data_IF_755302244423
#
_entry.id   IF_755302244423
#
_cell.length_a   1.000
_cell.length_b   1.000
_cell.length_c   1.000
_cell.angle_alpha   90.00
_cell.angle_beta   90.00
_cell.angle_gamma   90.00
#
_symmetry.space_group_name_H-M   'P 1'
#
loop_
_entity.id
_entity.type
_entity.pdbx_description
1 polymer ?
#
# COMPACT_ATOMS: atom_id res chain seq x y z
N UNK A 1 -26.21 -4.29 -2.27
CA UNK A 1 -26.12 -2.95 -3.07
C UNK A 1 -26.26 -4.00 -4.53
N UNK A 2 -25.45 -4.39 -4.95
CA UNK A 2 -25.36 -5.32 -6.73
C UNK A 2 -27.10 -5.64 -6.81
N UNK A 3 -27.39 -6.65 -6.05
CA UNK A 3 -28.94 -6.71 -5.99
C UNK A 3 -30.51 -5.73 -6.30
N UNK A 4 -29.79 -4.96 -5.91
CA UNK A 4 -30.36 -3.29 -5.63
C UNK A 4 -30.08 -2.53 -7.14
N UNK A 5 -28.81 -2.52 -7.88
CA UNK A 5 -28.74 -2.32 -8.62
C UNK A 5 -29.09 -3.05 -10.24
N UNK A 6 -28.82 -4.15 -9.89
CA UNK A 6 -29.59 -5.44 -10.93
C UNK A 6 -31.01 -5.54 -11.22
N UNK A 7 -31.88 -4.76 -10.13
CA UNK A 7 -33.09 -4.13 -10.05
C UNK A 7 -33.68 -2.79 -10.45
N UNK A 8 -33.20 -2.03 -10.59
CA UNK A 8 -32.97 -0.91 -10.69
C UNK A 8 -33.81 0.04 -9.71
N UNK A 9 -33.81 -0.34 -8.61
CA UNK A 9 -34.12 -0.08 -7.61
C UNK A 9 -33.20 1.31 -7.04
N UNK A 10 -32.12 1.67 -7.68
CA UNK A 10 -31.50 2.98 -7.22
C UNK A 10 -30.63 3.42 -8.79
N UNK A 11 -31.39 4.17 -8.84
CA UNK A 11 -31.39 5.07 -10.37
C UNK A 11 -30.93 6.44 -10.18
N UNK A 12 -29.96 6.73 -9.19
CA UNK A 12 -29.39 8.21 -9.36
C UNK A 12 -28.10 7.99 -8.76
N UNK A 13 -27.14 9.24 -9.46
CA UNK A 13 -25.62 9.26 -9.31
C UNK A 13 -25.45 9.78 -8.00
N UNK A 14 -24.20 9.31 -7.28
CA UNK A 14 -24.06 10.03 -6.27
C UNK A 14 -22.21 10.63 -6.48
N UNK A 15 -22.14 11.72 -5.90
CA UNK A 15 -20.89 11.96 -5.92
C UNK A 15 -20.05 12.03 -4.70
N UNK A 16 -19.31 11.49 -4.10
CA UNK A 16 -18.53 11.90 -2.74
C UNK A 16 -17.63 12.66 -3.08
N UNK A 17 -18.14 13.63 -1.84
CA UNK A 17 -17.03 14.64 -1.09
C UNK A 17 -16.09 14.29 -0.13
N UNK A 18 -14.68 14.72 -0.61
CA UNK A 18 -13.66 14.23 0.03
C UNK A 18 -13.15 15.97 0.29
N UNK A 19 -13.89 16.89 1.13
CA UNK A 19 -13.59 18.52 1.10
C UNK A 19 -12.19 18.79 2.28
N UNK A 20 -11.78 17.66 3.31
CA UNK A 20 -10.77 18.05 3.55
C UNK A 20 -10.40 16.25 4.69
N UNK A 21 -8.88 16.71 4.79
CA UNK A 21 -8.78 14.95 6.05
C UNK A 21 -9.37 14.70 6.75
N UNK A 22 -9.94 16.05 7.64
CA UNK A 22 -10.57 15.72 8.58
C UNK A 22 -11.86 15.13 9.38
N UNK A 23 -12.31 15.25 8.08
CA UNK A 23 -13.65 14.60 8.04
C UNK A 23 -13.85 13.06 7.11
N UNK A 24 -14.89 12.54 7.43
CA UNK A 24 -15.19 11.04 6.50
C UNK A 24 -16.07 12.00 5.11
N UNK A 25 -15.72 10.82 4.11
CA UNK A 25 -16.25 10.93 2.89
C UNK A 25 -18.15 10.77 2.99
N UNK A 26 -18.18 11.92 2.42
CA UNK A 26 -19.96 12.53 2.27
C UNK A 26 -20.60 11.91 1.26
N UNK A 27 -21.31 11.02 0.92
CA UNK A 27 -22.41 10.46 -0.67
C UNK A 27 -23.11 11.63 -0.63
N UNK A 28 -22.96 12.27 -1.91
CA UNK A 28 -24.10 13.26 -1.79
C UNK A 28 -24.83 13.04 -3.50
N UNK A 29 -26.01 12.62 -3.11
CA UNK A 29 -26.52 12.44 -4.32
C UNK A 29 -26.55 13.53 -5.39
N UNK A 30 -26.66 13.57 -6.75
CA UNK A 30 -26.57 14.28 -7.47
C UNK A 30 -28.08 14.51 -8.41
N UNK A 31 -29.18 15.84 -7.80
CA UNK A 31 -30.13 15.61 -8.53
C UNK A 31 -29.99 15.41 -10.15
N UNK A 32 -31.22 14.83 -10.69
CA UNK A 32 -31.44 14.87 -12.27
C UNK A 32 -30.20 14.40 -12.81
N UNK A 33 -29.49 13.44 -12.40
CA UNK A 33 -28.56 12.65 -13.13
C UNK A 33 -28.92 11.58 -12.62
N UNK A 34 -29.24 10.06 -13.52
CA UNK A 34 -29.66 9.16 -13.70
C UNK A 34 -28.36 8.42 -13.95
N UNK A 35 -28.33 7.14 -13.78
CA UNK A 35 -27.17 5.86 -14.26
C UNK A 35 -27.20 5.54 -15.52
N UNK A 36 -28.04 6.05 -15.85
CA UNK A 36 -27.88 5.64 -17.59
C UNK A 36 -27.01 6.55 -18.53
N UNK A 37 -27.25 7.80 -17.79
CA UNK A 37 -26.67 9.12 -18.51
C UNK A 37 -25.09 9.28 -18.39
N UNK A 38 -24.76 7.94 -17.35
CA UNK A 38 -23.19 7.86 -17.02
C UNK A 38 -22.55 6.94 -17.26
N UNK A 39 -23.82 5.98 -18.60
CA UNK A 39 -23.15 5.04 -19.39
C UNK A 39 -22.41 5.55 -20.52
N UNK A 40 -21.43 4.61 -21.18
CA UNK A 40 -20.88 5.09 -22.41
C UNK A 40 -21.35 4.54 -23.24
N UNK A 41 -21.48 5.53 -24.66
CA UNK A 41 -22.79 4.61 -25.97
C UNK A 41 -22.41 2.94 -26.43
N UNK A 42 -21.00 2.42 -25.68
CA UNK A 42 -21.27 0.99 -25.97
C UNK A 42 -21.62 0.07 -24.32
N UNK A 43 -22.24 0.84 -23.71
CA UNK A 43 -22.92 -0.18 -22.74
C UNK A 43 -21.94 -0.30 -21.19
N UNK A 44 -20.86 0.74 -21.35
CA UNK A 44 -20.13 0.47 -20.24
C UNK A 44 -20.93 1.24 -19.14
N UNK A 45 -20.57 0.74 -18.12
CA UNK A 45 -21.16 1.72 -16.79
C UNK A 45 -20.20 3.02 -16.98
N UNK A 46 -20.22 4.56 -16.76
CA UNK A 46 -18.51 4.87 -15.76
C UNK A 46 -18.77 4.15 -14.84
N UNK A 47 -17.35 3.66 -14.62
CA UNK A 47 -17.43 3.75 -13.40
C UNK A 47 -16.77 4.54 -12.49
N UNK A 48 -17.26 5.07 -10.97
CA UNK A 48 -17.37 6.53 -10.76
C UNK A 48 -16.61 6.38 -10.06
N UNK A 49 -15.41 5.51 -9.94
CA UNK A 49 -14.07 5.77 -9.37
C UNK A 49 -13.11 5.85 -11.14
N UNK A 50 -12.72 7.23 -11.15
CA UNK A 50 -11.86 7.16 -11.70
C UNK A 50 -10.31 6.06 -10.99
N UNK A 51 -9.42 5.77 -11.99
CA UNK A 51 -8.11 5.63 -11.62
C UNK A 51 -7.28 6.66 -10.74
N UNK A 52 -7.59 7.59 -11.06
CA UNK A 52 -6.85 8.70 -10.05
C UNK A 52 -7.42 8.75 -8.86
N UNK A 53 -8.91 8.57 -8.86
CA UNK A 53 -9.79 8.78 -7.94
C UNK A 53 -9.05 7.81 -6.76
N UNK A 54 -8.90 6.63 -7.40
CA UNK A 54 -8.81 4.88 -6.70
C UNK A 54 -7.18 5.36 -5.67
N UNK A 55 -6.43 5.85 -6.94
CA UNK A 55 -4.88 5.92 -6.64
C UNK A 55 -4.97 6.75 -5.28
N UNK A 56 -5.93 8.18 -5.05
CA UNK A 56 -5.83 8.73 -4.14
C UNK A 56 -6.17 8.41 -2.87
N UNK A 57 -7.31 7.76 -3.14
CA UNK A 57 -8.16 6.89 -1.77
C UNK A 57 -6.70 5.61 -1.66
N UNK A 58 -6.44 5.34 -1.90
CA UNK A 58 -5.14 4.44 -1.75
C UNK A 58 -3.98 5.18 -1.14
N UNK A 59 -3.52 6.43 -1.33
CA UNK A 59 -2.37 6.88 -1.01
C UNK A 59 -2.99 7.50 0.48
N UNK A 60 -3.98 8.04 0.72
CA UNK A 60 -4.83 7.98 1.77
C UNK A 60 -5.15 7.07 2.80
N UNK A 61 -4.96 6.03 2.61
CA UNK A 61 -5.08 4.70 3.36
C UNK A 61 -3.41 4.34 3.57
N UNK A 62 -3.14 4.32 3.12
CA UNK A 62 -1.69 4.23 3.25
C UNK A 62 -0.70 5.05 4.37
N UNK A 63 -1.17 6.46 4.24
CA UNK A 63 -1.40 7.36 5.26
C UNK A 63 -1.77 6.79 6.75
N UNK A 64 -3.17 6.68 6.43
CA UNK A 64 -4.04 6.93 7.90
C UNK A 64 -2.99 5.28 8.54
N UNK A 65 -2.94 4.48 7.88
CA UNK A 65 -2.27 2.70 8.34
C UNK A 65 -1.23 2.80 8.35
N UNK A 66 -0.27 4.04 8.22
CA UNK A 66 1.46 3.66 8.40
C UNK A 66 1.87 3.71 9.95
N UNK A 67 2.58 2.70 9.89
CA UNK A 67 2.76 2.55 11.60
C UNK A 67 3.97 3.37 12.00
N UNK A 68 4.78 3.77 11.41
CA UNK A 68 6.32 4.78 11.72
C UNK A 68 5.51 6.13 11.76
N UNK A 69 6.35 7.05 12.11
CA UNK A 69 6.22 8.16 12.31
C UNK A 69 6.37 9.03 10.60
N UNK A 70 5.03 9.90 10.64
CA UNK A 70 5.54 10.79 9.93
C UNK A 70 6.67 11.61 9.45
N UNK A 71 7.81 11.17 9.25
CA UNK A 71 9.06 12.03 9.28
C UNK A 71 8.51 13.42 10.24
N UNK A 72 9.19 13.34 11.70
CA UNK A 72 9.44 14.29 12.50
C UNK A 72 10.70 15.20 12.20
N UNK A 73 11.06 15.25 11.50
CA UNK A 73 12.76 15.96 11.17
C UNK A 73 12.60 17.25 10.93
N UNK A 74 12.92 17.75 11.88
CA UNK A 74 13.71 19.26 11.55
C UNK A 74 14.50 19.09 11.14
N UNK A 75 15.28 19.46 9.94
CA UNK A 75 16.65 19.52 9.74
C UNK A 75 17.45 20.66 10.43
N UNK A 76 18.95 20.84 10.45
CA UNK A 76 19.57 21.50 11.28
C UNK A 76 19.15 22.99 10.51
N UNK A 77 18.53 23.94 11.13
CA UNK A 77 18.52 25.23 10.19
C UNK A 77 16.48 25.42 10.42
N UNK A 78 15.48 25.01 10.83
CA UNK A 78 14.37 24.61 11.11
C UNK A 78 13.51 24.77 10.19
N UNK A 79 13.97 23.99 9.15
CA UNK A 79 12.86 24.68 7.64
C UNK A 79 12.87 22.76 7.33
N UNK A 80 11.14 22.46 7.51
CA UNK A 80 10.51 21.02 7.46
C UNK A 80 10.57 20.58 5.83
N UNK A 81 11.04 19.59 6.05
CA UNK A 81 11.95 18.73 4.96
C UNK A 81 10.31 17.92 4.39
N UNK A 82 9.97 18.46 3.33
CA UNK A 82 9.06 17.70 2.18
C UNK A 82 9.61 16.49 2.30
N UNK A 83 9.50 15.46 3.16
CA UNK A 83 9.80 14.09 3.14
C UNK A 83 8.16 13.45 3.05
N UNK A 84 8.28 13.09 1.71
CA UNK A 84 7.42 12.18 0.99
C UNK A 84 7.46 10.56 1.49
N UNK A 85 6.91 10.56 2.50
CA UNK A 85 6.60 9.24 2.78
C UNK A 85 6.77 8.29 4.07
N UNK A 86 7.17 8.99 5.34
CA UNK A 86 7.36 8.32 6.71
C UNK A 86 8.33 7.39 6.23
N UNK A 87 9.33 7.44 5.43
CA UNK A 87 9.68 6.27 4.73
C UNK A 87 11.08 6.10 5.85
N UNK A 88 11.94 7.58 5.61
CA UNK A 88 13.03 7.40 6.42
C UNK A 88 13.39 6.94 7.94
N UNK A 89 12.02 7.13 8.94
CA UNK A 89 12.34 6.42 10.01
C UNK A 89 11.90 4.94 10.17
N UNK A 90 11.07 4.40 8.61
CA UNK A 90 10.65 2.77 8.26
C UNK A 90 11.97 2.44 8.39
N UNK A 91 12.74 3.00 7.69
CA UNK A 91 13.72 2.60 7.15
C UNK A 91 15.04 2.58 8.33
N UNK A 92 15.49 3.55 9.14
CA UNK A 92 15.99 3.49 10.11
C UNK A 92 15.52 2.12 10.76
N UNK A 93 14.25 1.99 11.01
CA UNK A 93 13.58 1.18 12.23
C UNK A 93 13.87 -0.66 11.36
N UNK A 94 14.15 -0.38 10.40
CA UNK A 94 14.26 -1.62 9.57
C UNK A 94 16.09 -1.83 9.87
N UNK A 95 16.49 -1.00 9.17
CA UNK A 95 17.93 -1.08 9.27
C UNK A 95 19.15 -1.19 10.30
N UNK A 96 18.54 -0.38 11.70
CA UNK A 96 19.20 -0.42 13.06
C UNK A 96 18.52 -1.22 13.63
N UNK A 97 17.13 -2.25 13.82
CA UNK A 97 16.36 -2.69 14.93
C UNK A 97 16.67 -4.52 14.18
N UNK A 98 16.76 -4.41 12.96
CA UNK A 98 17.06 -5.68 12.14
C UNK A 98 18.23 -6.85 12.55
N UNK A 99 19.60 -6.17 13.16
CA UNK A 99 20.45 -6.77 13.22
C UNK A 99 20.92 -8.07 14.24
N UNK A 100 19.62 -8.41 14.91
CA UNK A 100 19.76 -9.44 15.97
C UNK A 100 18.94 -10.35 15.51
N UNK A 101 19.57 -11.59 15.75
CA UNK A 101 18.83 -12.91 15.78
C UNK A 101 17.55 -12.69 16.31
N UNK A 102 17.45 -12.24 17.21
CA UNK A 102 15.95 -12.04 18.61
C UNK A 102 15.19 -10.88 17.74
N UNK A 103 15.29 -10.18 16.63
CA UNK A 103 14.87 -9.73 15.59
C UNK A 103 14.18 -10.26 14.59
N UNK A 104 15.09 -11.75 14.11
CA UNK A 104 14.79 -12.36 13.06
C UNK A 104 13.47 -12.64 13.62
N UNK A 105 13.66 -13.20 14.78
CA UNK A 105 12.43 -14.02 15.86
C UNK A 105 11.02 -13.74 15.54
N UNK A 106 11.30 -11.87 16.07
CA UNK A 106 10.19 -10.87 16.61
C UNK A 106 9.48 -10.85 14.41
N UNK A 107 10.19 -10.69 14.14
CA UNK A 107 9.64 -10.28 12.46
C UNK A 107 8.80 -11.87 12.38
N UNK A 108 9.40 -12.98 12.35
CA UNK A 108 8.82 -14.30 11.75
C UNK A 108 7.93 -14.19 13.01
N UNK A 109 7.33 -13.79 14.31
CA UNK A 109 6.23 -14.28 14.83
C UNK A 109 5.12 -12.96 14.75
N UNK A 110 5.69 -11.65 13.74
CA UNK A 110 4.86 -10.73 12.99
C UNK A 110 4.21 -11.27 12.23
N UNK A 111 4.96 -11.72 10.99
CA UNK A 111 4.39 -12.69 10.13
C UNK A 111 3.72 -13.12 10.41
N UNK A 112 3.76 -14.07 11.53
CA UNK A 112 2.82 -15.39 12.09
C UNK A 112 1.26 -14.76 12.70
N UNK A 113 1.53 -13.60 12.89
CA UNK A 113 0.37 -12.89 13.85
C UNK A 113 -0.26 -12.20 12.53
N UNK A 114 0.15 -11.42 11.61
CA UNK A 114 -0.31 -11.08 10.42
C UNK A 114 -1.03 -12.21 10.03
N UNK A 115 -0.71 -13.29 9.47
CA UNK A 115 -1.05 -14.54 8.66
C UNK A 115 -2.46 -14.99 9.34
N UNK A 116 -2.38 -14.64 11.07
CA UNK A 116 -3.58 -14.92 11.77
C UNK A 116 -4.79 -14.26 11.34
N UNK A 117 -4.65 -12.98 11.06
CA UNK A 117 -5.45 -11.52 11.37
C UNK A 117 -5.69 -11.11 12.63
N UNK A 118 -4.34 -11.67 12.93
CA UNK A 118 -4.04 -10.68 14.80
C UNK A 118 -3.57 -9.51 14.60
N UNK A 119 -4.84 -8.05 15.29
CA UNK A 119 -4.10 -6.81 15.20
C UNK A 119 -2.22 -6.71 16.03
N UNK A 120 -1.75 -5.89 15.15
CA UNK A 120 -0.21 -5.47 15.41
C UNK A 120 -0.79 -3.93 15.71
N UNK A 121 -0.77 -3.53 17.40
CA UNK A 121 -0.88 -2.35 17.81
C UNK A 121 -2.49 -1.60 17.55
N UNK A 122 -3.31 -1.50 18.44
CA UNK A 122 -4.37 -0.41 18.19
C UNK A 122 -3.44 1.10 18.57
N UNK A 123 -3.07 2.29 18.25
CA UNK A 123 -2.80 3.33 18.38
C UNK A 123 -1.83 3.74 17.45
N UNK A 124 -0.92 3.09 16.45
CA UNK A 124 0.28 3.11 16.26
C UNK A 124 0.31 2.31 14.77
N UNK A 125 -0.66 3.08 13.79
CA UNK A 125 -0.52 2.39 12.30
C UNK A 125 -0.93 0.82 12.19
N UNK A 126 -1.68 0.91 11.60
CA UNK A 126 -1.65 -0.89 10.85
C UNK A 126 -1.12 -1.42 9.53
N UNK A 127 0.30 -2.00 9.99
CA UNK A 127 1.34 -2.30 9.09
C UNK A 127 0.32 -3.20 7.90
N UNK A 128 -0.63 -3.86 8.16
CA UNK A 128 -0.95 -4.77 7.03
C UNK A 128 -1.82 -3.98 6.30
N UNK A 129 -2.62 -2.67 6.76
CA UNK A 129 -3.65 -2.47 5.71
C UNK A 129 -2.53 -0.83 4.98
N UNK A 130 -2.04 -0.73 5.45
CA UNK A 130 -0.63 0.50 4.82
C UNK A 130 -0.14 -0.32 3.54
N UNK A 131 0.48 -1.96 3.68
CA UNK A 131 1.17 -2.30 3.01
C UNK A 131 -0.16 -2.88 1.51
N UNK A 132 -1.32 -3.23 2.18
CA UNK A 132 -1.95 -3.61 1.07
C UNK A 132 -2.54 -2.51 0.22
N UNK A 133 -2.73 -1.42 0.93
CA UNK A 133 -2.65 0.00 0.10
C UNK A 133 -1.25 0.32 -0.92
N UNK A 134 -0.09 0.24 -0.08
CA UNK A 134 0.97 0.40 -0.90
C UNK A 134 1.01 -0.65 -1.97
N UNK A 135 0.94 -1.72 -1.81
CA UNK A 135 0.61 -3.14 -2.93
C UNK A 135 0.02 -2.49 -4.30
N UNK A 136 -1.39 -2.05 -3.98
CA UNK A 136 -2.22 -1.75 -5.07
C UNK A 136 -1.84 -0.53 -5.54
N UNK A 137 -1.50 0.67 -4.84
CA UNK A 137 -0.55 1.56 -5.43
C UNK A 137 0.71 1.78 -6.43
N UNK A 138 1.08 0.64 -6.36
CA UNK A 138 3.08 0.16 -6.85
C UNK A 138 1.83 -0.72 -8.29
N UNK A 139 0.76 -1.51 -7.81
CA UNK A 139 0.16 -2.19 -9.06
C UNK A 139 -0.20 -1.14 -10.30
N UNK A 140 -0.86 0.05 -9.77
CA UNK A 140 -1.66 0.91 -10.51
C UNK A 140 -0.65 1.50 -11.01
N UNK A 141 0.30 2.71 -10.47
CA UNK A 141 1.18 3.56 -10.77
C UNK A 141 2.43 3.55 -9.97
N UNK A 142 3.27 2.59 -10.18
CA UNK A 142 4.47 2.32 -9.68
C UNK A 142 5.50 2.75 -10.54
N UNK A 143 5.29 2.71 -11.73
CA UNK A 143 5.91 3.53 -12.72
C UNK A 143 6.29 4.59 -12.74
N UNK A 144 5.27 5.55 -12.61
CA UNK A 144 4.95 7.41 -12.66
C UNK A 144 5.22 7.68 -11.24
N UNK A 145 4.93 6.88 -10.53
CA UNK A 145 5.37 6.95 -8.51
C UNK A 145 6.19 5.64 -7.97
N UNK A 146 7.80 6.14 -8.40
CA UNK A 146 9.02 5.35 -8.45
C UNK A 146 9.21 5.47 -6.67
N UNK A 147 8.61 6.47 -6.21
CA UNK A 147 8.56 6.54 -4.47
C UNK A 147 7.73 5.83 -3.74
N UNK A 148 6.10 5.08 -4.49
CA UNK A 148 5.81 3.91 -3.97
C UNK A 148 6.33 3.14 -3.20
N UNK A 149 6.99 2.25 -4.96
CA UNK A 149 8.03 1.07 -4.59
C UNK A 149 9.34 1.18 -3.44
N UNK A 150 9.40 2.12 -3.19
CA UNK A 150 10.38 2.68 -1.94
C UNK A 150 10.02 2.28 -0.82
N UNK A 151 8.32 2.75 -0.33
CA UNK A 151 7.61 2.79 0.43
C UNK A 151 6.95 1.65 0.58
N UNK A 152 6.62 0.45 -0.31
CA UNK A 152 6.26 -0.79 -0.19
C UNK A 152 7.34 -1.37 0.53
N UNK A 153 8.96 -0.91 -0.46
CA UNK A 153 9.84 -2.02 -0.02
C UNK A 153 9.96 -2.14 1.35
N UNK A 154 10.13 -1.10 2.26
CA UNK A 154 10.12 -1.08 3.88
C UNK A 154 9.01 -1.53 4.33
N UNK A 155 7.68 -1.14 4.05
CA UNK A 155 6.37 -2.10 4.44
C UNK A 155 7.09 -4.07 4.55
N UNK A 156 7.45 -4.27 3.23
CA UNK A 156 7.77 -5.75 3.14
C UNK A 156 8.96 -6.27 3.96
N UNK A 157 9.89 -5.28 3.69
CA UNK A 157 10.83 -5.74 5.07
C UNK A 157 10.52 -5.72 6.57
N UNK A 158 9.39 -5.28 6.86
CA UNK A 158 8.83 -5.02 8.29
C UNK A 158 8.03 -6.67 8.57
N UNK A 159 7.30 -6.82 7.14
CA UNK A 159 6.32 -8.40 7.07
C UNK A 159 7.51 -9.60 7.13
N UNK A 160 8.95 -9.17 7.24
CA UNK A 160 9.88 -10.62 6.45
C UNK A 160 9.39 -10.88 5.47
N UNK A 161 9.36 -10.20 4.11
CA UNK A 161 9.45 -10.54 2.38
C UNK A 161 10.40 -10.04 1.98
N UNK A 162 11.69 -10.16 2.76
CA UNK A 162 12.84 -9.76 2.62
C UNK A 162 13.01 -9.88 0.87
N UNK A 163 12.72 -10.74 -0.40
CA UNK A 163 12.86 -11.22 -1.46
C UNK A 163 12.19 -10.12 -2.41
N UNK A 164 10.46 -10.02 -1.92
CA UNK A 164 9.72 -9.04 -2.82
C UNK A 164 10.15 -7.30 -2.23
N UNK A 165 10.64 -7.34 -0.71
CA UNK A 165 11.27 -6.03 -0.54
C UNK A 165 12.22 -5.53 -1.42
N UNK A 166 13.78 -6.53 -1.61
CA UNK A 166 14.64 -6.13 -2.62
C UNK A 166 14.08 -6.24 -4.14
N UNK A 167 13.21 -7.20 -4.77
CA UNK A 167 12.61 -6.51 -6.12
C UNK A 167 12.15 -5.54 -5.79
N UNK A 168 11.28 -4.66 -4.94
CA UNK A 168 10.72 -3.16 -5.25
C UNK A 168 11.60 -2.21 -5.04
N UNK A 169 12.52 -2.58 -3.74
CA UNK A 169 13.88 -0.87 -3.53
C UNK A 169 14.64 -1.16 -4.66
N UNK A 170 14.81 -2.26 -5.54
CA UNK A 170 15.77 -2.34 -6.36
C UNK A 170 15.24 -1.78 -7.48
N UNK A 171 13.99 -1.91 -7.94
CA UNK A 171 13.16 -1.08 -8.96
C UNK A 171 13.26 0.40 -8.58
N UNK A 172 12.82 0.76 -7.89
CA UNK A 172 12.74 2.01 -7.60
C UNK A 172 14.35 2.69 -7.14
N UNK A 173 15.55 1.98 -7.16
CA UNK A 173 16.96 2.35 -7.10
C UNK A 173 17.93 2.35 -8.67
N UNK A 174 16.59 2.07 -9.22
CA UNK A 174 17.24 2.21 -11.05
C UNK A 174 16.36 3.27 -11.70
N UNK A 175 15.50 4.09 -11.05
CA UNK A 175 14.68 5.45 -11.21
C UNK A 175 15.51 6.52 -11.06
N UNK A 176 15.54 7.59 -12.05
CA UNK A 176 15.93 8.88 -11.94
C UNK A 176 15.40 9.61 -10.43
N UNK A 177 14.58 8.88 -10.05
CA UNK A 177 13.43 9.60 -9.16
C UNK A 177 14.54 9.05 -7.56
N UNK A 178 14.93 8.23 -7.88
CA UNK A 178 16.46 7.76 -6.63
C UNK A 178 17.09 8.37 -6.41
N UNK A 179 17.61 8.78 -8.07
CA UNK A 179 19.37 10.13 -7.70
C UNK A 179 18.47 11.00 -7.15
N UNK A 180 17.70 11.50 -7.39
CA UNK A 180 17.16 12.92 -6.87
C UNK A 180 16.92 13.22 -5.50
N UNK A 181 16.13 11.91 -5.02
CA UNK A 181 16.09 11.76 -3.60
C UNK A 181 17.03 12.87 -2.37
N UNK A 182 16.44 12.85 -1.61
CA UNK A 182 17.18 13.53 -0.39
C UNK A 182 18.58 12.82 -0.10
N UNK A 183 19.68 13.41 -0.01
CA UNK A 183 20.98 12.53 -0.05
C UNK A 183 20.74 11.79 1.41
N UNK A 184 20.24 12.29 2.71
CA UNK A 184 19.35 11.08 4.04
C UNK A 184 18.45 9.84 3.27
N UNK A 185 17.82 9.77 2.46
CA UNK A 185 16.81 9.41 1.89
C UNK A 185 17.40 7.96 1.24
N UNK A 186 18.54 8.77 0.33
CA UNK A 186 19.63 7.81 -0.57
C UNK A 186 20.40 6.97 0.18
N UNK A 187 20.90 7.06 1.46
CA UNK A 187 21.80 6.79 1.87
C UNK A 187 21.04 5.45 2.84
N UNK A 188 19.38 5.97 3.16
CA UNK A 188 18.92 5.39 4.07
C UNK A 188 18.50 3.91 2.98
N UNK A 189 17.97 4.27 1.48
CA UNK A 189 17.36 3.48 1.07
C UNK A 189 18.62 2.11 0.47
N UNK A 190 19.88 3.01 0.23
CA UNK A 190 21.34 1.97 0.12
C UNK A 190 21.59 1.00 0.97
N UNK A 191 21.30 1.42 2.22
CA UNK A 191 21.59 0.97 3.66
C UNK A 191 20.45 -0.23 3.68
N UNK A 192 19.38 0.04 3.33
CA UNK A 192 17.85 -0.86 3.19
C UNK A 192 18.50 -2.17 2.34
N UNK A 193 19.02 -2.06 1.43
CA UNK A 193 19.30 -2.59 0.06
C UNK A 193 20.22 -3.94 0.56
N UNK A 194 21.41 -3.00 1.17
CA UNK A 194 22.72 -3.76 1.33
C UNK A 194 22.75 -5.29 2.84
N UNK A 195 21.41 -4.74 3.63
CA UNK A 195 20.95 -5.36 4.74
C UNK A 195 19.52 -6.58 3.65
N UNK A 196 18.89 -6.25 3.28
CA UNK A 196 18.11 -7.16 2.51
C UNK A 196 18.96 -8.16 1.70
N UNK A 197 19.82 -7.95 0.79
CA UNK A 197 21.14 -8.40 0.01
C UNK A 197 21.78 -9.85 1.15
N UNK A 198 22.18 -9.02 2.06
CA UNK A 198 22.47 -9.96 3.28
C UNK A 198 21.52 -11.22 3.82
N UNK A 199 20.24 -10.97 3.96
CA UNK A 199 19.30 -11.76 3.99
C UNK A 199 19.82 -13.56 3.36
N UNK A 200 19.76 -14.69 3.92
CA UNK A 200 19.85 -15.81 2.90
C UNK A 200 18.29 -16.01 2.37
N UNK A 201 18.15 -16.53 1.29
CA UNK A 201 17.36 -16.49 0.56
C UNK A 201 16.05 -15.09 -0.05
N UNK A 202 17.06 -14.07 0.50
CA UNK A 202 15.98 -12.69 -0.37
C UNK A 202 16.57 -12.95 -1.89
N UNK A 203 17.92 -13.24 -1.94
CA UNK A 203 17.92 -13.58 -3.42
C UNK A 203 17.14 -14.41 -4.33
N UNK A 204 15.57 -13.94 -3.99
CA UNK A 204 14.64 -14.45 -4.86
C UNK A 204 14.41 -14.61 -6.37
N UNK A 205 13.81 -14.90 -7.21
CA UNK A 205 13.39 -14.90 -8.20
C UNK A 205 11.78 -13.57 -8.47
N UNK A 206 12.05 -13.14 -7.22
CA UNK A 206 10.76 -11.89 -7.39
C UNK A 206 10.95 -10.64 -7.70
N UNK A 207 9.79 -10.45 -8.75
CA UNK A 207 9.91 -9.28 -9.47
C UNK A 207 9.07 -8.85 -8.57
N UNK A 208 9.62 -7.23 -9.19
CA UNK A 208 8.52 -6.15 -8.76
C UNK A 208 7.63 -5.81 -8.93
N UNK A 209 5.92 -5.79 -8.35
CA UNK A 209 4.41 -5.76 -8.31
C UNK A 209 4.38 -5.03 -9.56
N UNK A 210 3.81 -5.54 -10.42
CA UNK A 210 2.84 -5.21 -11.84
C UNK A 210 1.45 -5.87 -11.53
N UNK A 211 0.46 -5.42 -12.55
CA UNK A 211 -0.53 -6.01 -12.95
C UNK A 211 -0.33 -6.93 -13.66
N UNK A 212 0.59 -7.37 -14.36
CA UNK A 212 1.16 -8.37 -15.53
C UNK A 212 1.54 -9.60 -14.26
N UNK A 213 2.32 -9.25 -13.00
CA UNK A 213 3.10 -10.30 -12.25
C UNK A 213 1.88 -10.75 -11.26
N UNK A 214 0.38 -10.09 -11.39
CA UNK A 214 -0.69 -10.29 -10.08
C UNK A 214 -1.33 -10.93 -11.26
N UNK A 215 -1.70 -11.22 -12.32
CA UNK A 215 -2.25 -11.53 -13.48
C UNK A 215 -2.03 -13.04 -13.66
N UNK A 216 -0.60 -12.73 -13.87
CA UNK A 216 0.23 -14.22 -14.17
C UNK A 216 0.08 -15.07 -12.94
N UNK A 217 -0.26 -15.04 -11.94
CA UNK A 217 0.03 -15.43 -10.32
C UNK A 217 -1.37 -16.49 -10.43
N UNK A 218 -1.39 -17.92 -10.30
CA UNK A 218 -2.45 -18.87 -10.27
C UNK A 218 -3.43 -18.06 -9.27
N UNK A 219 -5.24 -18.15 -9.74
CA UNK A 219 -5.95 -17.94 -8.08
C UNK A 219 -5.93 -18.81 -7.00
N UNK A 220 -5.44 -18.52 -6.03
CA UNK A 220 -5.42 -19.24 -4.48
C UNK A 220 -6.69 -20.12 -4.93
N UNK A 221 -5.80 -21.43 -5.29
CA UNK A 221 -6.75 -23.18 -4.32
C UNK A 221 -8.04 -22.49 -3.98
N UNK A 222 -9.01 -22.76 -4.02
CA UNK A 222 -10.27 -23.33 -3.38
C UNK A 222 -9.96 -24.17 -2.82
N UNK A 223 -9.14 -23.61 -1.17
CA UNK A 223 -9.64 -24.58 -0.31
C UNK A 223 -10.78 -24.45 0.23
N UNK A 224 -11.65 -25.64 -0.21
CA UNK A 224 -12.87 -25.71 0.51
C UNK A 224 -13.19 -25.38 1.82
N UNK A 225 -13.19 -23.55 1.88
CA UNK A 225 -13.36 -23.20 3.43
C UNK A 225 -14.66 -23.90 3.47
N UNK A 226 -14.71 -24.63 5.22
CA UNK A 226 -15.40 -25.73 5.65
C UNK A 226 -16.16 -24.50 5.73
N UNK A 227 -17.09 -23.94 4.98
CA UNK A 227 -18.44 -22.62 5.55
C UNK A 227 -19.14 -23.80 6.03
N UNK A 228 -19.18 -23.88 7.82
CA UNK A 228 -20.12 -24.32 8.39
C UNK A 228 -21.23 -23.34 8.32
N UNK A 229 -22.30 -23.95 7.79
CA UNK A 229 -23.92 -23.61 7.86
C UNK A 229 -23.99 -22.77 9.30
N UNK A 230 -23.97 -22.02 9.99
CA UNK A 230 -24.24 -21.30 11.17
C UNK A 230 -25.72 -21.31 11.06
N UNK A 231 -26.06 -22.00 12.31
CA UNK A 231 -27.77 -22.18 12.57
C UNK A 231 -27.96 -20.91 12.79
N UNK A 232 -29.20 -20.50 12.52
CA UNK A 232 -29.69 -19.33 12.23
C UNK A 232 -30.57 -19.07 13.98
#
# INVERSE_FOLDING_TARGET
>A
MQRLLERGAVDFAVRMECKTFDELPRAVVLPGLDRASLAAPGGGLLNTCTWDALVEVLVHLKRAYWPFAWDSGYTEGGARSPSYGGFDDAARAAVDGMQSAEMEAIARTAAHRLSRGIWTSPGAGDLRRARAAAERICMLVGDERPSERRDLAVLLAHCGEFGRAAAELKAYLSTPAAEEAPAETRVLAKRLMEMLEGVPGAASDAEAISVKSVLGTPPPAEEADGLQELPW
#
